data_IF_721505587996
#
_entry.id   IF_721505587996
#
_cell.length_a   1.000
_cell.length_b   1.000
_cell.length_c   1.000
_cell.angle_alpha   90.00
_cell.angle_beta   90.00
_cell.angle_gamma   90.00
#
_symmetry.space_group_name_H-M   'P 1'
#
loop_
_entity.id
_entity.type
_entity.pdbx_description
1 polymer ?
#
# COMPACT_ATOMS: atom_id res chain seq x y z
N UNK A 1 -23.10 34.06 5.39
CA UNK A 1 -21.80 33.37 4.96
C UNK A 1 -22.50 31.78 4.68
N UNK A 2 -22.32 31.20 3.30
CA UNK A 2 -22.12 29.82 3.16
C UNK A 2 -21.06 28.93 3.26
N UNK A 3 -21.53 27.71 4.16
CA UNK A 3 -20.65 26.74 4.37
C UNK A 3 -19.76 26.42 3.14
N UNK A 4 -18.57 26.36 3.35
CA UNK A 4 -17.24 26.01 2.19
C UNK A 4 -17.88 24.56 2.30
N UNK A 5 -17.14 23.74 1.59
CA UNK A 5 -17.69 22.11 1.21
C UNK A 5 -16.04 21.73 2.01
N UNK A 6 -16.08 20.75 3.11
CA UNK A 6 -15.20 20.15 3.66
C UNK A 6 -14.30 19.11 3.19
N UNK A 7 -13.32 18.67 2.07
CA UNK A 7 -12.74 18.40 1.60
C UNK A 7 -12.12 17.19 2.57
N UNK A 8 -12.18 15.64 2.98
CA UNK A 8 -11.72 14.86 3.53
C UNK A 8 -10.42 14.10 3.09
N UNK A 9 -9.72 14.43 3.25
CA UNK A 9 -7.82 13.51 2.70
C UNK A 9 -7.72 12.26 3.28
N UNK A 10 -7.64 11.72 2.04
CA UNK A 10 -7.24 10.13 2.63
C UNK A 10 -5.86 9.91 2.43
N UNK A 11 -5.32 8.94 3.70
CA UNK A 11 -3.96 8.62 3.13
C UNK A 11 -3.71 7.36 3.42
N UNK A 12 -3.24 6.40 2.63
CA UNK A 12 -3.01 5.20 2.52
C UNK A 12 -1.90 4.66 2.98
N UNK A 13 -1.74 3.77 4.05
CA UNK A 13 -0.30 3.18 4.71
C UNK A 13 -0.07 1.88 3.68
N UNK A 14 1.02 1.26 3.08
CA UNK A 14 0.82 0.25 2.39
C UNK A 14 2.01 -0.23 2.90
N UNK A 15 2.75 -1.41 2.78
CA UNK A 15 3.61 -2.03 3.00
C UNK A 15 3.92 -2.38 1.86
N UNK A 16 5.70 -2.41 1.91
CA UNK A 16 6.61 -2.77 0.62
C UNK A 16 6.08 -4.24 0.47
N UNK A 17 6.53 -4.89 -0.78
CA UNK A 17 6.51 -6.10 -1.54
C UNK A 17 7.10 -6.97 -1.10
N UNK A 18 7.12 -8.19 -1.32
CA UNK A 18 8.31 -8.97 -0.51
C UNK A 18 9.96 -8.82 -0.91
N UNK A 19 11.11 -8.62 0.23
CA UNK A 19 12.13 -9.04 -0.58
C UNK A 19 12.94 -10.07 0.40
N UNK A 20 13.78 -10.15 -0.31
CA UNK A 20 15.02 -11.71 0.27
C UNK A 20 16.12 -10.86 0.80
N UNK A 21 16.24 -10.81 1.95
CA UNK A 21 17.18 -10.73 3.18
C UNK A 21 18.77 -11.58 3.05
N UNK A 22 18.40 -12.69 2.48
CA UNK A 22 19.67 -13.34 2.28
C UNK A 22 20.28 -13.44 0.75
N UNK A 23 21.52 -13.66 0.12
CA UNK A 23 21.94 -13.99 -1.07
C UNK A 23 21.08 -15.64 -1.10
N UNK A 24 21.62 -15.65 -2.33
CA UNK A 24 21.20 -17.37 -2.19
C UNK A 24 22.37 -18.02 -2.39
N UNK A 25 23.84 -17.53 -2.10
CA UNK A 25 24.36 -18.56 -1.04
C UNK A 25 24.42 -18.07 0.55
N UNK A 26 23.11 -17.86 1.10
CA UNK A 26 23.00 -16.93 2.29
C UNK A 26 23.21 -16.07 3.08
N UNK A 27 24.09 -15.00 2.72
CA UNK A 27 24.99 -14.32 2.42
C UNK A 27 23.63 -12.69 3.14
N UNK A 28 23.62 -12.79 4.38
CA UNK A 28 22.70 -11.40 4.73
C UNK A 28 23.19 -9.77 3.65
N UNK A 29 21.75 -9.26 3.02
CA UNK A 29 22.20 -8.15 2.75
C UNK A 29 21.59 -7.00 3.55
N UNK A 30 22.81 -5.93 3.17
CA UNK A 30 21.92 -4.52 3.49
C UNK A 30 20.28 -4.39 3.79
N UNK A 31 19.83 -4.20 4.80
CA UNK A 31 18.18 -3.98 4.66
C UNK A 31 18.14 -2.79 4.15
N UNK A 32 18.95 -1.91 4.48
CA UNK A 32 18.31 -0.39 3.50
C UNK A 32 18.12 -0.05 2.42
N UNK A 33 19.02 -1.11 1.60
CA UNK A 33 19.22 -1.07 0.20
C UNK A 33 18.62 -2.34 -0.42
N UNK A 34 18.35 -3.00 -0.09
CA UNK A 34 17.44 -4.31 -0.19
C UNK A 34 16.30 -4.23 -1.56
N UNK A 35 16.60 -4.64 -2.72
CA UNK A 35 15.64 -4.59 -4.00
C UNK A 35 14.42 -5.41 -3.43
N UNK A 36 13.30 -5.32 -4.13
CA UNK A 36 12.49 -6.37 -4.49
C UNK A 36 13.00 -7.25 -4.91
N UNK A 37 12.70 -8.74 -4.42
CA UNK A 37 11.90 -9.75 -5.25
C UNK A 37 11.51 -10.18 -6.40
N UNK A 38 11.54 -10.99 -6.96
CA UNK A 38 10.50 -11.73 -8.03
C UNK A 38 8.90 -11.47 -7.89
N UNK A 39 8.66 -11.90 -6.90
CA UNK A 39 7.47 -12.01 -5.67
C UNK A 39 7.08 -10.91 -5.42
N UNK A 40 7.97 -9.95 -5.18
CA UNK A 40 7.85 -8.18 -4.48
C UNK A 40 6.96 -7.57 -5.88
N UNK A 41 8.01 -7.60 -6.95
CA UNK A 41 7.62 -7.25 -8.00
C UNK A 41 5.99 -7.60 -8.30
N UNK A 42 5.76 -9.51 -8.74
CA UNK A 42 4.62 -9.35 -8.88
C UNK A 42 3.54 -8.89 -7.98
N UNK A 43 3.40 -8.94 -6.84
CA UNK A 43 3.01 -8.23 -5.39
C UNK A 43 2.97 -6.77 -5.82
N UNK A 44 3.55 -5.82 -6.69
CA UNK A 44 3.53 -4.27 -6.89
C UNK A 44 2.52 -4.71 -8.00
N UNK A 45 2.96 -5.03 -8.87
CA UNK A 45 2.10 -5.21 -10.17
C UNK A 45 0.90 -5.81 -10.20
N UNK A 46 0.04 -6.86 -9.60
CA UNK A 46 -1.35 -6.76 -9.25
C UNK A 46 -1.87 -5.96 -8.44
N UNK A 47 -1.02 -5.53 -7.39
CA UNK A 47 -1.81 -4.12 -7.16
C UNK A 47 -1.57 -2.93 -7.71
N UNK A 48 -1.12 -2.89 -8.92
CA UNK A 48 -1.58 -1.51 -9.85
C UNK A 48 -2.80 -1.79 -10.62
N UNK A 49 -3.02 -3.28 -10.69
CA UNK A 49 -4.16 -3.70 -11.89
C UNK A 49 -5.38 -3.32 -10.86
N UNK A 50 -5.57 -3.79 -9.52
CA UNK A 50 -6.57 -2.93 -8.68
C UNK A 50 -5.93 -2.08 -7.59
N UNK A 51 -6.17 -0.77 -8.34
CA UNK A 51 -5.49 0.57 -7.18
C UNK A 51 -5.26 0.35 -5.79
N UNK A 52 -4.54 0.01 -5.33
CA UNK A 52 -4.73 0.13 -3.98
C UNK A 52 -5.55 1.07 -3.28
N UNK A 53 -5.70 2.29 -3.81
CA UNK A 53 -7.00 2.95 -3.42
C UNK A 53 -8.14 3.04 -3.38
N UNK A 54 -8.59 1.94 -4.56
CA UNK A 54 -9.80 1.34 -4.96
C UNK A 54 -10.12 0.72 -3.90
N UNK A 55 -9.38 -0.18 -3.85
CA UNK A 55 -9.65 -1.40 -2.85
C UNK A 55 -9.72 -0.83 -0.93
N UNK A 56 -8.97 -0.27 -1.02
CA UNK A 56 -9.14 0.79 0.82
C UNK A 56 -10.36 1.33 0.56
N UNK A 57 -10.60 1.94 -0.24
CA UNK A 57 -11.76 2.74 -0.43
C UNK A 57 -13.00 2.09 -0.04
N UNK A 58 -12.95 0.86 -1.07
CA UNK A 58 -14.24 0.64 -1.39
C UNK A 58 -14.41 -0.46 0.08
N UNK A 59 -13.35 -1.07 0.84
CA UNK A 59 -13.56 -1.65 1.93
C UNK A 59 -13.80 0.21 3.33
N UNK A 60 -13.27 0.86 3.31
CA UNK A 60 -13.44 2.09 4.50
C UNK A 60 -14.80 3.05 3.83
N UNK A 61 -15.28 2.84 2.84
CA UNK A 61 -16.54 3.55 2.66
C UNK A 61 -17.66 3.41 3.53
N UNK A 62 -18.28 2.13 3.91
CA UNK A 62 -19.16 1.83 4.60
C UNK A 62 -19.02 2.46 5.92
N UNK A 63 -17.89 2.44 6.94
CA UNK A 63 -17.34 2.73 8.27
C UNK A 63 -17.52 4.72 8.04
N UNK A 64 -17.39 5.09 6.99
CA UNK A 64 -17.28 6.88 7.06
C UNK A 64 -18.73 7.01 6.96
N UNK A 65 -19.93 6.46 6.94
CA UNK A 65 -20.92 6.94 7.17
C UNK A 65 -21.88 6.50 7.97
N UNK A 66 -21.50 5.98 8.72
CA UNK A 66 -22.01 5.03 10.15
C UNK A 66 -21.25 6.45 11.33
N UNK A 67 -20.96 8.04 10.98
CA UNK A 67 -20.66 8.22 12.26
C UNK A 67 -21.70 9.49 12.27
N UNK A 68 -21.98 9.48 13.81
CA UNK A 68 -23.25 10.78 13.90
C UNK A 68 -22.68 12.07 13.80
#
# INVERSE_FOLDING_TARGET
MSPQPVYRRRCYLVRHGHVDYFSPDGQPLDPRNVPLSGLGEDQVQASQHQTVMERIHAQLAPLTEQRP
#
